data_IF_900281202053
#
_entry.id   IF_900281202053
#
_cell.length_a   1.000
_cell.length_b   1.000
_cell.length_c   1.000
_cell.angle_alpha   90.00
_cell.angle_beta   90.00
_cell.angle_gamma   90.00
#
_symmetry.space_group_name_H-M   'P 1'
#
loop_
_entity.id
_entity.type
_entity.pdbx_description
1 polymer ?
#
# COMPACT_ATOMS: atom_id res chain seq x y z
N UNK A 1 10.14 -27.64 -57.08
CA UNK A 1 11.06 -26.36 -57.49
C UNK A 1 10.31 -25.75 -57.75
N UNK A 2 10.27 -24.64 -57.17
CA UNK A 2 10.89 -22.83 -57.69
C UNK A 2 10.97 -22.03 -56.58
N UNK A 3 12.11 -21.56 -56.31
CA UNK A 3 12.07 -20.86 -55.00
C UNK A 3 12.70 -19.47 -55.85
N UNK A 4 11.93 -18.30 -55.35
CA UNK A 4 13.33 -17.23 -54.82
C UNK A 4 12.57 -15.89 -55.36
N UNK A 5 12.92 -14.44 -54.58
CA UNK A 5 13.53 -14.11 -53.51
C UNK A 5 12.93 -13.06 -52.78
N UNK A 6 13.09 -12.57 -51.37
CA UNK A 6 12.92 -11.43 -50.48
C UNK A 6 13.84 -10.38 -51.40
N UNK A 7 13.57 -9.49 -50.58
CA UNK A 7 14.16 -7.73 -50.77
C UNK A 7 15.26 -7.62 -49.60
N UNK A 8 16.15 -7.72 -49.58
CA UNK A 8 17.06 -7.06 -48.32
C UNK A 8 16.90 -5.48 -48.70
N UNK A 9 17.32 -5.20 -47.42
CA UNK A 9 17.62 -3.52 -46.97
C UNK A 9 19.04 -3.23 -45.44
N UNK A 10 20.39 -2.47 -46.32
CA UNK A 10 20.84 -2.79 -45.50
C UNK A 10 21.34 -1.60 -44.76
N UNK A 11 21.92 -1.35 -43.51
CA UNK A 11 23.14 -1.03 -42.89
C UNK A 11 23.40 0.74 -42.72
N UNK A 12 22.92 1.48 -41.26
CA UNK A 12 24.34 2.20 -41.33
C UNK A 12 24.43 2.57 -39.69
N UNK A 13 25.70 1.97 -39.35
CA UNK A 13 26.69 2.70 -38.39
C UNK A 13 26.77 4.05 -37.32
N UNK A 14 27.78 4.10 -36.73
CA UNK A 14 28.08 4.58 -35.49
C UNK A 14 28.47 4.31 -34.44
N UNK A 15 29.57 3.12 -33.98
CA UNK A 15 30.53 4.30 -33.66
C UNK A 15 30.92 5.54 -32.62
N UNK A 16 31.83 4.85 -31.74
CA UNK A 16 32.84 5.88 -30.50
C UNK A 16 32.13 6.07 -29.47
N UNK A 17 32.49 6.03 -28.28
CA UNK A 17 33.97 5.92 -27.76
C UNK A 17 34.31 7.14 -26.91
N UNK A 18 34.28 6.62 -25.93
CA UNK A 18 35.62 7.19 -24.89
C UNK A 18 35.24 7.47 -23.83
N UNK A 19 36.13 6.37 -22.64
CA UNK A 19 36.62 6.61 -21.63
C UNK A 19 36.38 8.31 -20.73
N UNK A 20 36.21 8.16 -19.58
CA UNK A 20 37.45 8.68 -18.14
C UNK A 20 36.67 8.53 -17.05
N UNK A 21 38.00 8.31 -16.01
CA UNK A 21 37.81 7.84 -14.71
C UNK A 21 37.66 9.07 -13.78
N UNK A 22 37.92 8.87 -12.34
CA UNK A 22 36.99 10.18 -11.38
C UNK A 22 38.31 10.79 -11.15
N UNK A 23 38.00 11.80 -10.76
CA UNK A 23 39.22 12.83 -10.28
C UNK A 23 38.35 13.56 -8.57
N UNK A 24 39.49 12.58 -7.55
CA UNK A 24 39.17 12.88 -6.36
C UNK A 24 39.64 14.17 -5.67
N UNK A 25 38.74 15.10 -5.02
CA UNK A 25 39.22 15.77 -4.46
C UNK A 25 39.76 15.79 -3.07
N UNK A 26 40.78 15.75 -2.89
CA UNK A 26 41.87 15.86 -1.17
C UNK A 26 41.61 17.26 -0.80
N UNK A 27 40.76 17.36 -0.05
CA UNK A 27 41.47 18.56 0.83
C UNK A 27 41.46 17.92 2.26
N UNK A 28 42.44 18.25 3.05
CA UNK A 28 43.36 17.97 4.11
C UNK A 28 43.50 19.08 5.84
N UNK A 29 43.19 18.56 7.14
CA UNK A 29 43.69 19.02 8.03
C UNK A 29 43.20 20.13 8.63
N UNK A 30 42.21 20.06 9.38
CA UNK A 30 42.99 20.52 10.89
C UNK A 30 41.88 20.66 12.10
N UNK A 31 42.64 19.85 13.31
CA UNK A 31 42.25 19.45 14.44
C UNK A 31 42.31 20.48 15.59
N UNK A 32 41.98 20.95 16.48
CA UNK A 32 41.88 21.50 17.39
C UNK A 32 40.89 21.73 18.35
N UNK A 33 41.22 21.17 19.71
CA UNK A 33 40.17 21.28 20.80
C UNK A 33 40.14 22.57 21.54
N UNK A 34 39.04 22.29 22.43
CA UNK A 34 38.34 23.33 23.42
C UNK A 34 39.09 23.92 24.62
N UNK A 35 38.73 25.44 25.01
CA UNK A 35 39.28 25.68 26.42
C UNK A 35 37.88 25.59 27.07
N UNK A 36 38.22 24.65 28.39
CA UNK A 36 37.13 24.38 29.46
C UNK A 36 37.20 25.71 30.33
N UNK A 37 36.09 26.34 30.64
CA UNK A 37 35.80 26.85 32.02
C UNK A 37 34.77 26.28 32.55
N UNK A 38 35.49 26.25 34.31
CA UNK A 38 35.03 25.77 35.33
C UNK A 38 34.31 27.27 36.27
N UNK A 39 33.07 26.91 36.38
CA UNK A 39 33.14 27.43 37.85
C UNK A 39 31.41 29.02 37.65
N UNK A 40 30.24 28.35 38.14
CA UNK A 40 29.55 29.02 39.23
C UNK A 40 28.09 28.05 39.25
N UNK A 41 28.17 27.62 40.87
CA UNK A 41 26.52 27.33 40.56
C UNK A 41 26.04 28.72 41.32
N UNK A 42 25.23 29.06 40.85
CA UNK A 42 23.91 29.91 41.53
C UNK A 42 22.86 28.76 41.76
N UNK A 43 22.59 29.02 43.14
CA UNK A 43 21.42 27.79 43.56
C UNK A 43 20.33 28.93 43.19
N UNK A 44 19.68 28.62 42.29
CA UNK A 44 18.12 28.31 41.72
C UNK A 44 17.27 27.62 42.42
N UNK A 45 16.31 28.45 43.16
CA UNK A 45 15.19 27.85 44.27
C UNK A 45 14.34 27.06 43.36
N UNK A 46 13.85 25.82 43.30
CA UNK A 46 13.19 25.18 42.87
C UNK A 46 11.69 25.85 43.29
N UNK A 47 11.40 26.56 42.50
CA UNK A 47 9.61 26.25 41.82
C UNK A 47 9.09 25.18 41.54
N UNK A 48 8.46 24.59 42.05
CA UNK A 48 8.32 23.20 41.51
C UNK A 48 6.68 24.19 40.62
N UNK A 49 7.00 24.18 39.12
CA UNK A 49 5.96 24.12 38.47
C UNK A 49 5.20 22.78 38.48
N UNK A 50 4.38 22.67 39.32
CA UNK A 50 3.41 21.48 39.31
C UNK A 50 3.51 21.32 37.22
N UNK A 51 3.84 20.52 36.58
CA UNK A 51 3.70 19.71 35.26
C UNK A 51 2.32 19.87 35.24
N UNK A 52 1.66 20.64 34.75
CA UNK A 52 0.91 20.29 34.08
C UNK A 52 0.85 19.47 32.74
N UNK A 53 1.28 18.24 33.30
CA UNK A 53 0.68 16.95 31.98
C UNK A 53 -0.18 17.47 31.40
N UNK A 54 -0.08 18.17 30.36
CA UNK A 54 -1.36 18.54 29.25
C UNK A 54 -1.03 16.93 28.64
N UNK A 55 -2.26 16.38 29.61
CA UNK A 55 -2.60 14.93 28.43
C UNK A 55 -2.77 14.56 27.12
N UNK A 56 -1.74 13.96 26.18
CA UNK A 56 -1.74 14.19 25.02
C UNK A 56 -3.43 14.18 24.66
N UNK A 57 -3.94 15.11 23.49
CA UNK A 57 -4.97 14.73 23.17
C UNK A 57 -5.81 13.34 22.86
N UNK A 58 -6.67 12.83 23.45
CA UNK A 58 -6.53 11.08 23.38
C UNK A 58 -6.85 11.09 21.86
N UNK A 59 -6.55 10.39 20.73
CA UNK A 59 -6.22 9.47 19.71
C UNK A 59 -5.67 10.53 18.58
N UNK A 60 -3.84 9.71 18.53
CA UNK A 60 -2.71 10.24 17.90
C UNK A 60 -3.38 9.41 16.29
N UNK A 61 -4.68 8.85 16.19
CA UNK A 61 -5.29 8.13 14.94
C UNK A 61 -5.25 9.04 13.48
N UNK A 62 -4.53 9.94 13.28
CA UNK A 62 -4.05 10.57 11.99
C UNK A 62 -5.10 10.12 11.15
N UNK A 63 -5.33 11.37 10.39
CA UNK A 63 -6.46 11.18 8.78
C UNK A 63 -5.85 10.14 8.09
N UNK A 64 -6.31 8.78 8.38
CA UNK A 64 -6.00 7.62 7.62
C UNK A 64 -6.86 7.61 6.44
N UNK A 65 -6.74 8.12 5.12
CA UNK A 65 -7.42 7.94 3.89
C UNK A 65 -7.35 6.23 3.72
N UNK A 66 -8.73 5.84 3.09
CA UNK A 66 -8.92 4.29 2.82
C UNK A 66 -9.21 4.06 2.12
N UNK A 67 -9.33 3.55 0.87
CA UNK A 67 -10.05 2.42 -0.21
C UNK A 67 -10.60 1.54 0.53
N UNK A 68 -12.04 1.79 0.24
CA UNK A 68 -13.30 0.49 1.38
C UNK A 68 -13.84 0.75 0.46
N UNK A 69 -15.09 -0.68 -0.03
CA UNK A 69 -15.88 -0.90 -0.56
C UNK A 69 -17.13 -0.60 0.65
N UNK A 70 -18.41 0.98 0.26
CA UNK A 70 -19.48 0.68 0.82
C UNK A 70 -20.62 -0.07 0.29
N UNK A 71 -21.63 -0.29 1.02
CA UNK A 71 -22.26 -1.21 0.85
C UNK A 71 -24.16 -0.21 0.11
N UNK A 72 -24.65 -0.73 -0.71
CA UNK A 72 -25.84 -0.59 -1.60
C UNK A 72 -26.37 -1.78 -2.09
N UNK A 73 -27.48 -1.01 -2.25
CA UNK A 73 -28.59 -2.04 -3.03
C UNK A 73 -29.34 -3.06 -1.84
N UNK A 74 -30.42 -4.05 -2.03
CA UNK A 74 -31.65 -4.42 -0.98
C UNK A 74 -30.99 -5.59 -0.38
N UNK A 75 -31.72 -6.03 0.25
CA UNK A 75 -31.52 -7.70 0.80
C UNK A 75 -31.26 -8.46 -0.19
N UNK A 76 -30.97 -9.42 -0.40
CA UNK A 76 -30.56 -10.17 -0.66
C UNK A 76 -29.55 -9.79 -2.40
N UNK A 77 -29.60 -8.52 -3.10
CA UNK A 77 -29.21 -8.23 -3.98
C UNK A 77 -27.96 -6.90 -3.74
N UNK A 78 -26.80 -7.10 -2.95
CA UNK A 78 -25.35 -6.66 -2.77
C UNK A 78 -24.79 -5.68 -3.80
N UNK A 79 -24.77 -4.56 -3.69
CA UNK A 79 -24.04 -3.77 -4.39
C UNK A 79 -23.06 -2.96 -3.87
N UNK A 80 -21.67 -3.05 -4.69
CA UNK A 80 -20.52 -2.34 -3.92
C UNK A 80 -19.75 -0.82 -4.70
N UNK A 81 -20.08 0.19 -3.83
CA UNK A 81 -19.43 1.06 -4.92
C UNK A 81 -17.59 1.28 -3.83
N UNK A 82 -16.55 1.48 -4.95
CA UNK A 82 -15.21 1.16 -4.32
C UNK A 82 -15.28 3.00 -4.08
N UNK A 83 -15.10 3.30 -2.71
CA UNK A 83 -15.01 4.75 -2.72
C UNK A 83 -13.94 4.73 -1.67
N UNK A 84 -13.19 5.92 -2.09
CA UNK A 84 -12.30 6.93 -0.74
C UNK A 84 -12.66 7.48 -0.02
N UNK A 85 -12.31 7.06 1.10
CA UNK A 85 -13.24 7.87 2.21
C UNK A 85 -11.85 7.79 3.39
N UNK A 86 -12.00 8.60 4.73
CA UNK A 86 -11.86 8.53 5.70
C UNK A 86 -11.99 7.75 6.78
N UNK A 87 -10.63 7.10 7.68
CA UNK A 87 -11.12 5.63 8.41
C UNK A 87 -12.44 6.13 9.49
N UNK A 88 -12.73 6.75 9.82
CA UNK A 88 -13.12 7.09 11.60
C UNK A 88 -14.76 7.53 10.63
N UNK A 89 -14.95 7.37 9.66
CA UNK A 89 -16.33 7.84 9.04
C UNK A 89 -17.15 6.61 8.66
N UNK A 90 -18.88 6.33 8.84
CA UNK A 90 -19.54 5.96 8.88
C UNK A 90 -19.39 5.12 7.19
N UNK A 91 -19.54 3.63 7.13
CA UNK A 91 -19.36 3.14 5.92
C UNK A 91 -19.92 3.42 4.64
N UNK A 92 -21.18 3.72 4.84
CA UNK A 92 -22.47 4.31 3.69
C UNK A 92 -22.36 5.99 3.84
N UNK A 93 -21.32 6.61 4.68
CA UNK A 93 -21.50 8.55 4.48
C UNK A 93 -20.93 9.00 3.31
N UNK A 94 -21.30 10.04 2.65
CA UNK A 94 -20.93 10.68 2.21
C UNK A 94 -18.96 10.52 1.68
N UNK A 95 -18.26 9.75 0.32
CA UNK A 95 -17.28 10.05 0.59
C UNK A 95 -16.67 11.15 -0.02
N UNK A 96 -15.11 10.87 -0.13
CA UNK A 96 -14.51 12.04 -0.75
C UNK A 96 -14.25 11.97 -2.15
N UNK A 97 -14.44 10.52 -3.03
CA UNK A 97 -14.48 10.38 -4.09
C UNK A 97 -14.69 8.79 -4.60
N UNK A 98 -15.93 8.54 -5.13
CA UNK A 98 -16.25 7.30 -5.64
C UNK A 98 -15.36 6.76 -7.24
N UNK A 99 -14.36 5.95 -6.81
CA UNK A 99 -13.30 5.58 -7.97
C UNK A 99 -14.12 4.51 -8.80
N UNK A 100 -15.08 3.65 -8.29
CA UNK A 100 -15.60 2.38 -9.24
C UNK A 100 -16.98 1.72 -8.33
N UNK A 101 -16.94 0.50 -8.80
CA UNK A 101 -18.51 -0.47 -8.40
C UNK A 101 -17.97 -1.84 -8.62
N UNK A 102 -18.60 -2.45 -7.44
CA UNK A 102 -18.28 -4.12 -7.72
C UNK A 102 -19.84 -4.80 -7.31
N UNK A 103 -19.95 -5.49 -8.53
CA UNK A 103 -20.81 -6.74 -8.19
C UNK A 103 -20.45 -7.92 -7.70
N UNK A 104 -20.54 -8.14 -6.45
CA UNK A 104 -20.34 -9.50 -6.18
C UNK A 104 -20.97 -10.38 -6.92
N UNK A 105 -22.28 -10.74 -7.37
CA UNK A 105 -23.19 -11.95 -8.06
C UNK A 105 -22.24 -11.99 -9.44
N UNK A 106 -21.94 -13.15 -9.69
CA UNK A 106 -21.34 -13.59 -10.66
C UNK A 106 -22.56 -13.78 -12.09
N UNK A 107 -22.66 -13.23 -12.62
CA UNK A 107 -23.07 -13.11 -14.45
C UNK A 107 -22.70 -13.93 -15.36
N UNK A 108 -23.70 -14.92 -16.27
CA UNK A 108 -23.38 -15.35 -17.28
C UNK A 108 -22.65 -14.30 -18.13
N UNK A 109 -21.67 -14.47 -19.25
CA UNK A 109 -21.26 -13.77 -19.81
C UNK A 109 -22.07 -13.53 -21.59
N UNK A 110 -22.84 -12.50 -21.79
CA UNK A 110 -23.61 -12.67 -23.07
C UNK A 110 -22.85 -13.35 -24.28
N UNK A 111 -21.24 -13.18 -24.23
CA UNK A 111 -20.80 -13.31 -25.33
C UNK A 111 -20.00 -15.01 -25.40
N UNK A 112 -19.96 -15.32 -23.85
CA UNK A 112 -18.92 -16.66 -23.48
C UNK A 112 -20.01 -18.47 -23.48
N UNK A 113 -20.26 -18.80 -24.42
CA UNK A 113 -21.37 -19.81 -24.34
C UNK A 113 -20.35 -21.11 -23.15
N UNK A 114 -19.45 -21.06 -22.89
CA UNK A 114 -18.76 -22.15 -21.61
C UNK A 114 -19.26 -22.42 -20.53
N UNK A 115 -20.72 -21.66 -20.43
CA UNK A 115 -20.58 -21.09 -18.80
C UNK A 115 -20.09 -20.89 -17.74
N UNK A 116 -19.00 -20.28 -17.99
CA UNK A 116 -18.03 -19.18 -17.39
C UNK A 116 -18.43 -18.33 -16.17
N UNK A 117 -18.75 -18.27 -15.37
CA UNK A 117 -19.57 -16.94 -14.62
C UNK A 117 -18.17 -15.85 -14.05
N UNK A 118 -18.39 -14.48 -14.83
CA UNK A 118 -17.62 -13.44 -14.45
C UNK A 118 -18.36 -12.44 -13.51
N UNK A 119 -17.54 -11.58 -12.79
CA UNK A 119 -17.86 -10.69 -11.69
C UNK A 119 -17.61 -9.34 -11.94
N UNK A 120 -18.56 -8.40 -12.43
CA UNK A 120 -18.43 -6.90 -12.80
C UNK A 120 -17.62 -5.80 -12.00
N UNK A 121 -16.54 -5.64 -12.34
CA UNK A 121 -15.77 -4.86 -11.61
C UNK A 121 -15.64 -3.18 -12.51
N UNK A 122 -15.75 -2.08 -12.30
CA UNK A 122 -16.03 -0.98 -13.20
C UNK A 122 -14.85 -0.15 -11.94
N UNK A 123 -13.93 0.55 -12.55
CA UNK A 123 -12.59 0.97 -12.04
C UNK A 123 -12.35 2.00 -12.53
N UNK A 124 -12.46 3.24 -12.27
CA UNK A 124 -11.18 4.28 -12.99
C UNK A 124 -9.64 3.91 -12.70
N UNK A 125 -9.14 3.37 -13.26
CA UNK A 125 -7.48 2.88 -13.13
C UNK A 125 -6.81 4.23 -12.65
N UNK A 126 -7.01 5.46 -13.28
CA UNK A 126 -5.44 6.45 -13.13
C UNK A 126 -6.30 7.15 -11.47
N UNK A 127 -7.41 6.89 -11.48
CA UNK A 127 -7.90 8.09 -9.73
C UNK A 127 -7.13 6.97 -8.89
N UNK A 128 -7.27 5.31 -9.25
CA UNK A 128 -7.21 4.40 -8.13
C UNK A 128 -5.22 4.28 -7.84
N UNK A 129 -4.69 4.88 -9.03
CA UNK A 129 -3.47 5.01 -8.79
C UNK A 129 -2.63 6.26 -8.03
N UNK A 130 -3.65 7.10 -8.10
CA UNK A 130 -3.38 8.65 -7.96
C UNK A 130 -3.39 8.00 -6.05
N UNK A 131 -4.75 7.72 -5.84
CA UNK A 131 -4.89 7.58 -4.51
C UNK A 131 -4.03 6.97 -3.28
N UNK A 132 -3.30 5.82 -4.33
CA UNK A 132 -2.45 4.64 -3.56
C UNK A 132 -0.95 5.21 -3.45
N UNK A 133 -0.97 6.05 -4.61
CA UNK A 133 0.42 7.30 -4.55
C UNK A 133 0.99 8.10 -3.73
N UNK A 134 -0.92 9.10 -3.02
CA UNK A 134 -1.38 9.68 -1.82
C UNK A 134 -1.03 8.67 -0.78
N UNK A 135 -0.60 7.87 -0.45
CA UNK A 135 -0.49 6.82 0.50
C UNK A 135 -2.27 6.56 0.93
N UNK A 136 -3.56 6.39 0.47
CA UNK A 136 -4.33 5.41 0.63
C UNK A 136 -4.40 4.28 1.42
N UNK A 137 -5.01 3.95 2.07
CA UNK A 137 -4.62 2.38 2.39
C UNK A 137 -6.08 1.46 2.01
N UNK A 138 -5.78 1.01 1.01
CA UNK A 138 -6.88 0.36 0.65
C UNK A 138 -7.32 -1.40 1.53
N UNK A 139 -8.68 -1.65 2.25
CA UNK A 139 -8.91 -2.98 2.61
C UNK A 139 -8.22 -3.81 2.20
N UNK A 140 -8.69 -5.32 2.99
CA UNK A 140 -8.24 -6.64 2.06
C UNK A 140 -9.13 -7.27 0.97
N UNK A 141 -10.34 -6.91 0.73
CA UNK A 141 -11.08 -6.94 -0.60
C UNK A 141 -10.80 -6.25 -1.33
N UNK A 142 -10.46 -4.83 -1.08
CA UNK A 142 -10.46 -3.87 -2.27
C UNK A 142 -8.96 -3.71 -2.65
N UNK A 143 -7.91 -4.28 -1.53
CA UNK A 143 -6.42 -5.12 -2.48
C UNK A 143 -6.98 -6.23 -3.67
N UNK A 144 -7.37 -6.96 -2.96
CA UNK A 144 -7.78 -8.08 -3.93
C UNK A 144 -8.47 -7.85 -5.74
N UNK A 145 -9.21 -6.71 -5.49
CA UNK A 145 -10.12 -5.81 -6.46
C UNK A 145 -9.18 -5.27 -7.17
N UNK A 146 -8.15 -4.31 -6.71
CA UNK A 146 -7.13 -4.10 -7.82
C UNK A 146 -6.10 -4.64 -8.11
N UNK A 147 -5.83 -6.02 -7.72
CA UNK A 147 -5.17 -6.87 -7.45
C UNK A 147 -4.91 -7.47 -9.24
N UNK A 148 -6.84 -7.77 -8.75
CA UNK A 148 -7.14 -8.35 -10.47
C UNK A 148 -7.21 -7.44 -11.35
N UNK A 149 -7.19 -6.13 -11.23
CA UNK A 149 -6.98 -5.32 -11.94
C UNK A 149 -5.72 -4.78 -12.60
N UNK A 150 -4.52 -5.54 -11.80
CA UNK A 150 -3.33 -5.34 -12.37
C UNK A 150 -2.81 -3.83 -11.81
N UNK A 151 -2.98 -3.15 -10.54
CA UNK A 151 -2.86 -2.04 -9.64
C UNK A 151 -1.75 -2.31 -9.00
N UNK A 152 -2.06 -3.25 -7.87
CA UNK A 152 -1.28 -3.54 -6.96
C UNK A 152 -0.98 -5.18 -7.03
N UNK A 153 0.60 -5.45 -6.47
CA UNK A 153 0.55 -7.15 -6.43
C UNK A 153 -0.23 -7.84 -5.78
N UNK A 154 -0.53 -9.06 -5.95
CA UNK A 154 -1.43 -9.99 -5.24
C UNK A 154 -0.42 -10.30 -4.33
N UNK A 155 -1.87 -10.03 -2.97
CA UNK A 155 -1.02 -10.47 -1.56
C UNK A 155 -1.86 -11.87 -1.35
N UNK A 156 -1.44 -12.70 -0.24
CA UNK A 156 -1.62 -13.65 -0.09
C UNK A 156 -2.50 -13.43 1.29
N UNK A 157 -3.48 -13.84 1.49
CA UNK A 157 -4.80 -13.76 2.54
C UNK A 157 -4.90 -14.70 3.24
N UNK A 158 -4.30 -15.87 2.85
CA UNK A 158 -4.47 -16.86 3.67
C UNK A 158 -4.18 -16.79 5.06
N UNK A 159 -5.08 -17.21 6.02
CA UNK A 159 -4.27 -17.37 7.77
C UNK A 159 -2.84 -17.92 7.59
N UNK A 160 -2.37 -17.08 8.03
CA UNK A 160 -0.84 -18.05 8.25
C UNK A 160 -1.03 -19.30 9.12
N UNK A 161 -0.64 -20.52 8.64
CA UNK A 161 -0.52 -21.27 9.59
C UNK A 161 -0.09 -20.84 11.19
N UNK A 162 -0.47 -21.57 12.29
CA UNK A 162 -0.11 -21.06 13.47
C UNK A 162 1.27 -22.17 13.86
N UNK A 163 1.83 -21.69 13.54
CA UNK A 163 3.14 -22.45 13.65
C UNK A 163 3.32 -22.60 15.60
N UNK A 164 2.41 -21.75 16.39
CA UNK A 164 2.96 -22.18 17.77
C UNK A 164 1.52 -22.87 18.33
N UNK A 165 1.21 -23.48 17.69
CA UNK A 165 0.29 -25.10 17.73
C UNK A 165 1.38 -26.46 17.81
N UNK A 166 1.61 -26.17 18.80
CA UNK A 166 2.42 -27.85 19.09
C UNK A 166 1.27 -29.13 18.82
N UNK A 167 2.01 -29.60 17.74
CA UNK A 167 1.22 -30.64 18.08
C UNK A 167 0.98 -31.24 19.16
N UNK A 168 -0.18 -31.49 20.38
CA UNK A 168 -0.72 -32.15 21.23
C UNK A 168 -0.91 -33.20 20.99
N UNK A 169 0.29 -34.40 21.62
CA UNK A 169 0.20 -36.03 21.26
C UNK A 169 -1.28 -36.47 22.12
N UNK A 170 -2.63 -36.96 21.57
CA UNK A 170 -3.87 -37.81 22.06
C UNK A 170 -3.10 -38.18 23.20
N UNK A 171 -2.01 -38.71 23.64
CA UNK A 171 -2.09 -39.35 25.18
C UNK A 171 -1.97 -38.98 26.08
N UNK A 172 -1.83 -37.05 26.19
CA UNK A 172 -1.53 -36.28 27.26
C UNK A 172 -2.69 -35.59 27.64
N UNK A 173 -4.22 -35.76 26.33
CA UNK A 173 -5.44 -35.09 26.74
C UNK A 173 -6.17 -36.20 27.61
N UNK A 174 -6.03 -35.59 28.92
CA UNK A 174 -6.94 -36.55 30.07
C UNK A 174 -8.61 -35.49 29.92
N UNK A 175 -9.41 -36.45 29.65
CA UNK A 175 -10.82 -36.11 29.67
C UNK A 175 -10.91 -36.28 30.87
N UNK A 176 -11.85 -35.44 31.85
CA UNK A 176 -12.76 -35.89 33.01
C UNK A 176 -14.55 -36.22 32.37
#
# INVERSE_FOLDING_TARGET
>A
MSAVPGPDLPALIGQDGKTAAPVQNILVLSKTPLPTNLSRPIAFSQTSLSSVQAEPPASPFAMVVKIRLARFGRRNSPFYNIVVAHARTARNSRPLEIIGTYDPIPKPDPYDNSGKLHKDIKLDSQRARYWIGVGAQPTDTAWRLLSMVGILPKRDFAPKADESKGSVNAGDVKIR
#
